data_IF_449724343821
#
_entry.id   IF_449724343821
#
_cell.length_a   1.000
_cell.length_b   1.000
_cell.length_c   1.000
_cell.angle_alpha   90.00
_cell.angle_beta   90.00
_cell.angle_gamma   90.00
#
_symmetry.space_group_name_H-M   'P 1'
#
loop_
_entity.id
_entity.type
_entity.pdbx_description
1 polymer ?
#
# COMPACT_ATOMS: atom_id res chain seq x y z
N UNK A 1 0.73 -96.24 24.13
CA UNK A 1 0.53 -94.91 24.52
C UNK A 1 -0.19 -94.62 25.86
N UNK A 2 1.19 -93.43 26.17
CA UNK A 2 0.83 -92.54 27.72
C UNK A 2 2.58 -92.52 27.49
N UNK A 3 2.74 -91.17 28.09
CA UNK A 3 2.71 -89.96 29.29
C UNK A 3 3.41 -88.55 28.25
N UNK A 4 2.83 -87.84 28.57
CA UNK A 4 3.15 -86.31 28.85
C UNK A 4 3.97 -85.86 29.89
N UNK A 5 4.89 -85.17 29.87
CA UNK A 5 5.27 -83.69 31.09
C UNK A 5 6.90 -83.23 30.52
N UNK A 6 6.86 -82.28 31.01
CA UNK A 6 6.76 -80.65 30.69
C UNK A 6 7.85 -79.72 30.03
N UNK A 7 6.97 -78.42 29.53
CA UNK A 7 8.11 -77.50 29.46
C UNK A 7 9.10 -77.38 30.13
N UNK A 8 10.54 -77.07 29.18
CA UNK A 8 11.12 -75.77 29.89
C UNK A 8 11.86 -74.92 28.73
N UNK A 9 11.56 -73.44 28.57
CA UNK A 9 11.87 -73.09 27.55
C UNK A 9 12.20 -71.31 28.34
N UNK A 10 13.11 -71.22 29.34
CA UNK A 10 13.78 -70.42 29.80
C UNK A 10 14.58 -69.03 28.66
N UNK A 11 13.28 -67.87 28.73
CA UNK A 11 13.26 -67.02 27.90
C UNK A 11 14.53 -65.92 28.62
N UNK A 12 15.55 -65.95 28.04
CA UNK A 12 16.73 -65.19 28.58
C UNK A 12 16.21 -63.76 27.82
N UNK A 13 15.59 -62.62 28.47
CA UNK A 13 15.80 -61.12 28.01
C UNK A 13 17.10 -61.04 27.95
N UNK A 14 17.26 -61.12 26.28
CA UNK A 14 18.79 -60.06 26.58
C UNK A 14 18.44 -58.91 26.21
N UNK A 15 18.82 -57.58 27.36
CA UNK A 15 18.81 -56.32 26.87
C UNK A 15 20.02 -55.70 26.63
N UNK A 16 19.92 -55.94 25.15
CA UNK A 16 21.19 -55.83 23.86
C UNK A 16 20.44 -53.96 24.29
N UNK A 17 21.49 -53.52 24.71
CA UNK A 17 21.52 -51.62 24.89
C UNK A 17 21.25 -51.28 23.41
N UNK A 18 20.24 -50.60 22.22
CA UNK A 18 20.37 -50.22 21.36
C UNK A 18 21.21 -48.98 21.73
N UNK A 19 22.73 -48.75 21.47
CA UNK A 19 23.55 -47.80 21.45
C UNK A 19 22.90 -47.13 20.12
N UNK A 20 22.20 -46.00 19.89
CA UNK A 20 21.54 -45.41 18.86
C UNK A 20 22.63 -44.33 19.38
N UNK A 21 23.92 -44.83 18.60
CA UNK A 21 24.94 -43.16 17.82
C UNK A 21 24.26 -43.23 16.79
N UNK A 22 23.20 -42.29 16.79
CA UNK A 22 23.08 -40.79 15.71
C UNK A 22 24.15 -40.12 15.82
N UNK A 23 24.80 -40.15 14.76
CA UNK A 23 26.05 -39.58 14.86
C UNK A 23 25.42 -38.23 14.37
N UNK A 24 26.10 -37.42 15.84
CA UNK A 24 26.50 -36.18 16.45
C UNK A 24 26.86 -35.26 15.02
N UNK A 25 27.09 -35.62 13.68
CA UNK A 25 27.55 -34.87 12.65
C UNK A 25 26.07 -34.56 11.88
N UNK A 26 25.20 -34.75 11.88
CA UNK A 26 23.95 -34.44 11.06
C UNK A 26 23.40 -33.45 11.78
N UNK A 27 23.59 -33.35 12.71
CA UNK A 27 22.87 -32.05 13.73
C UNK A 27 23.73 -30.75 13.34
N UNK A 28 25.09 -30.79 13.57
CA UNK A 28 25.99 -29.42 13.23
C UNK A 28 26.10 -29.49 11.97
N UNK A 29 25.74 -30.06 10.95
CA UNK A 29 25.61 -29.08 9.35
C UNK A 29 24.65 -28.96 9.17
N UNK A 30 23.33 -29.15 9.49
CA UNK A 30 22.27 -28.25 9.59
C UNK A 30 21.79 -26.89 10.25
N UNK A 31 22.42 -27.17 11.58
CA UNK A 31 22.88 -26.05 12.33
C UNK A 31 24.09 -25.23 11.71
N UNK A 32 24.75 -25.41 10.52
CA UNK A 32 25.94 -24.52 10.39
C UNK A 32 25.09 -24.06 9.59
N UNK A 33 24.04 -24.56 8.68
CA UNK A 33 22.44 -23.80 7.53
C UNK A 33 21.86 -23.15 8.25
N UNK A 34 21.58 -23.45 9.24
CA UNK A 34 20.67 -22.53 10.19
C UNK A 34 21.69 -21.22 10.61
N UNK A 35 23.05 -21.21 11.31
CA UNK A 35 23.57 -20.32 11.60
C UNK A 35 24.35 -19.18 10.99
N UNK A 36 24.77 -19.47 9.17
CA UNK A 36 25.03 -18.77 8.36
C UNK A 36 24.06 -17.76 7.77
N UNK A 37 22.42 -18.13 7.91
CA UNK A 37 21.98 -17.32 7.01
C UNK A 37 21.09 -16.16 7.91
N UNK A 38 20.83 -15.96 9.40
CA UNK A 38 20.23 -15.19 9.98
C UNK A 38 20.94 -13.75 11.10
N UNK A 39 21.99 -13.86 11.24
CA UNK A 39 22.76 -12.99 11.92
C UNK A 39 23.97 -11.98 10.89
N UNK A 40 22.87 -10.64 10.98
CA UNK A 40 24.12 -9.49 10.28
C UNK A 40 24.70 -9.48 10.96
N UNK A 41 25.60 -9.48 10.36
CA UNK A 41 27.47 -8.74 11.23
C UNK A 41 27.15 -7.58 11.38
N UNK A 42 28.73 -6.96 11.70
CA UNK A 42 29.10 -5.70 12.30
C UNK A 42 28.82 -4.35 11.04
N UNK A 43 27.65 -3.64 11.18
CA UNK A 43 28.11 -2.83 10.18
C UNK A 43 29.27 -1.88 10.28
N UNK A 44 29.38 -2.41 8.52
CA UNK A 44 30.56 -1.28 8.23
C UNK A 44 30.02 -0.02 6.60
N UNK A 45 29.95 1.11 7.04
CA UNK A 45 29.27 2.05 6.01
C UNK A 45 30.50 2.05 5.01
N UNK A 46 31.67 1.86 5.69
CA UNK A 46 32.86 1.98 4.55
C UNK A 46 32.29 0.88 3.23
N UNK A 47 31.92 -0.25 3.45
CA UNK A 47 31.33 -1.42 2.40
C UNK A 47 30.59 -1.26 1.62
N UNK A 48 29.23 -0.13 2.14
CA UNK A 48 28.24 -0.15 1.95
C UNK A 48 28.22 1.34 -0.14
N UNK A 49 27.63 0.62 -0.80
CA UNK A 49 27.47 1.64 -1.90
C UNK A 49 26.56 2.32 -1.35
N UNK A 50 26.46 3.71 -2.34
CA UNK A 50 25.70 5.22 -1.96
C UNK A 50 25.12 4.72 -3.43
N UNK A 51 23.17 4.09 -2.91
CA UNK A 51 21.98 4.60 -4.17
C UNK A 51 21.85 6.10 -4.89
N UNK A 52 21.85 5.48 -6.18
CA UNK A 52 21.88 7.09 -6.86
C UNK A 52 20.44 7.10 -7.66
N UNK A 53 19.45 8.24 -7.92
CA UNK A 53 18.12 7.83 -8.37
C UNK A 53 17.26 7.46 -7.31
N UNK A 54 17.28 6.87 -6.46
CA UNK A 54 16.22 6.53 -5.53
C UNK A 54 14.60 7.28 -5.24
N UNK A 55 13.79 7.27 -6.22
CA UNK A 55 12.30 7.95 -6.45
C UNK A 55 11.75 8.16 -5.68
N UNK A 56 11.60 7.08 -4.59
CA UNK A 56 10.93 7.04 -3.15
C UNK A 56 12.12 7.02 -1.81
N UNK A 57 13.17 8.02 -2.23
CA UNK A 57 14.28 7.79 -1.30
C UNK A 57 14.40 6.62 -0.62
N UNK A 58 15.35 6.84 0.06
CA UNK A 58 16.21 5.58 0.30
C UNK A 58 16.06 4.68 1.89
N UNK A 59 16.12 3.62 1.91
CA UNK A 59 16.01 2.17 3.27
C UNK A 59 17.31 1.43 3.57
N UNK A 60 17.10 1.03 4.58
CA UNK A 60 18.19 0.34 4.86
C UNK A 60 18.34 -1.19 4.64
N UNK A 61 18.82 -1.98 4.43
CA UNK A 61 18.96 -3.29 3.69
C UNK A 61 18.38 -4.03 5.13
N UNK A 62 17.99 -5.42 4.61
CA UNK A 62 18.04 -6.45 5.59
C UNK A 62 18.50 -6.23 6.82
N UNK A 63 19.42 -5.83 6.96
CA UNK A 63 20.77 -5.99 8.02
C UNK A 63 20.48 -4.47 8.89
N UNK A 64 20.00 -3.62 8.54
CA UNK A 64 19.93 -2.13 9.01
C UNK A 64 21.27 -1.20 8.82
N UNK A 65 22.10 -2.11 7.52
CA UNK A 65 23.32 -0.91 8.16
C UNK A 65 23.11 -0.25 6.19
N UNK A 66 23.08 -1.23 5.72
CA UNK A 66 24.07 -0.27 3.89
C UNK A 66 22.63 0.45 3.54
N UNK A 67 22.38 2.06 2.78
CA UNK A 67 21.26 2.39 2.14
C UNK A 67 21.48 1.66 1.02
N UNK A 68 19.71 1.28 0.89
CA UNK A 68 18.93 0.99 -0.88
C UNK A 68 18.06 1.99 -1.10
N UNK A 69 17.69 1.82 -2.13
CA UNK A 69 16.44 2.33 -2.53
C UNK A 69 14.76 1.91 -1.99
N UNK A 70 14.21 2.92 -1.48
CA UNK A 70 13.43 2.05 -1.31
C UNK A 70 11.69 2.05 -2.20
N UNK A 71 11.15 1.01 -2.07
CA UNK A 71 10.32 0.46 -3.21
C UNK A 71 8.85 1.62 -3.69
N UNK A 72 8.56 1.98 -4.58
CA UNK A 72 7.57 3.32 -4.59
C UNK A 72 6.25 2.76 -4.94
N UNK A 73 5.32 4.17 -4.93
CA UNK A 73 3.77 3.31 -4.74
C UNK A 73 3.63 2.76 -5.68
N UNK A 74 2.85 1.53 -5.33
CA UNK A 74 2.01 0.45 -6.35
C UNK A 74 3.25 -0.92 -6.39
N UNK A 75 4.60 -0.99 -5.68
CA UNK A 75 5.59 -2.34 -6.06
C UNK A 75 5.17 -2.53 -5.13
N UNK A 76 5.58 -4.34 -5.10
CA UNK A 76 5.35 -5.31 -3.79
C UNK A 76 6.50 -5.26 -3.00
N UNK A 77 5.84 -5.07 -1.52
CA UNK A 77 6.59 -5.20 -0.78
C UNK A 77 6.82 -6.04 0.36
N UNK A 78 7.85 -6.34 1.63
CA UNK A 78 7.57 -7.61 2.59
C UNK A 78 6.49 -6.63 3.66
N UNK A 79 5.74 -7.53 3.90
CA UNK A 79 4.94 -6.92 5.41
C UNK A 79 5.72 -6.93 6.52
N UNK A 80 6.29 -7.97 6.84
CA UNK A 80 7.56 -8.31 8.25
C UNK A 80 8.99 -7.79 8.01
N UNK A 81 9.23 -7.20 8.78
CA UNK A 81 10.61 -7.52 8.87
C UNK A 81 11.36 -8.20 8.55
N UNK A 82 11.21 -9.36 9.08
CA UNK A 82 12.34 -10.50 8.69
C UNK A 82 12.36 -11.14 7.23
N UNK A 83 11.15 -10.86 6.43
CA UNK A 83 11.44 -10.98 5.18
C UNK A 83 11.93 -9.99 4.47
N UNK A 84 13.09 -10.28 3.39
CA UNK A 84 13.36 -9.10 2.30
C UNK A 84 13.76 -9.49 1.31
N UNK A 85 13.14 -10.33 0.45
CA UNK A 85 12.95 -11.07 -1.08
C UNK A 85 12.16 -9.49 -1.89
N UNK A 86 10.89 -8.73 -1.43
CA UNK A 86 10.61 -7.52 -2.64
C UNK A 86 11.27 -6.61 -1.70
N UNK A 87 11.67 -5.91 -0.64
CA UNK A 87 12.26 -5.26 0.07
C UNK A 87 11.54 -4.12 0.66
N UNK A 88 11.44 -2.79 1.28
CA UNK A 88 10.88 -2.00 2.08
C UNK A 88 10.72 -0.87 1.41
N UNK A 89 9.39 -0.43 1.75
CA UNK A 89 8.67 0.89 0.92
C UNK A 89 9.52 2.06 1.63
N UNK A 90 9.93 2.62 0.31
CA UNK A 90 10.32 4.00 0.82
C UNK A 90 9.51 5.37 1.54
N UNK A 91 10.13 6.40 1.62
CA UNK A 91 9.55 7.74 2.15
C UNK A 91 7.91 8.19 1.82
N UNK A 92 7.47 8.41 2.92
CA UNK A 92 6.02 8.59 3.20
C UNK A 92 5.28 7.13 2.44
N UNK A 93 5.69 5.99 2.17
CA UNK A 93 5.00 4.67 1.71
C UNK A 93 4.93 3.85 2.85
N UNK A 94 3.83 3.16 2.89
CA UNK A 94 3.56 1.65 3.86
C UNK A 94 3.48 0.96 3.08
N UNK A 95 3.79 -0.57 3.41
CA UNK A 95 3.07 -1.63 2.63
C UNK A 95 2.00 -2.64 3.46
N UNK A 96 1.20 -2.62 2.23
CA UNK A 96 -0.15 -2.94 2.92
C UNK A 96 -0.59 -4.19 1.49
N UNK A 97 -1.70 -5.27 2.72
CA UNK A 97 -2.25 -5.68 1.94
C UNK A 97 -4.05 -5.64 1.40
N UNK A 98 -4.01 -5.38 0.03
CA UNK A 98 -5.47 -5.06 -0.45
C UNK A 98 -6.57 -6.64 -0.45
N UNK A 99 -6.93 -6.60 0.88
CA UNK A 99 -8.24 -7.47 1.02
C UNK A 99 -9.24 -7.35 0.41
N UNK A 100 -9.62 -6.81 -0.39
CA UNK A 100 -10.18 -6.52 -1.45
C UNK A 100 -10.59 -7.09 -2.58
N UNK A 101 -9.08 -7.42 -3.16
CA UNK A 101 -8.92 -8.08 -4.23
C UNK A 101 -8.75 -10.00 -3.80
N UNK A 102 -8.90 -10.15 -2.68
CA UNK A 102 -8.84 -11.62 -2.72
C UNK A 102 -9.90 -12.50 -2.66
N UNK A 103 -10.88 -11.80 -3.48
CA UNK A 103 -12.55 -12.08 -4.57
C UNK A 103 -12.74 -13.59 -5.27
N UNK A 104 -11.36 -13.47 -5.96
CA UNK A 104 -11.26 -14.69 -7.19
C UNK A 104 -10.37 -15.56 -6.59
N UNK A 105 -9.60 -16.24 -5.44
CA UNK A 105 -9.04 -16.95 -4.89
C UNK A 105 -7.62 -16.84 -5.27
N UNK A 106 -6.70 -16.04 -5.58
CA UNK A 106 -5.66 -15.38 -5.76
C UNK A 106 -5.45 -15.01 -4.38
N UNK A 107 -4.11 -15.08 -4.23
CA UNK A 107 -3.78 -14.68 -2.70
C UNK A 107 -3.15 -12.98 -3.60
N UNK A 108 -3.41 -12.14 -2.58
CA UNK A 108 -3.22 -10.70 -2.69
C UNK A 108 -1.50 -10.12 -2.59
N UNK A 109 -1.11 -9.83 -3.70
CA UNK A 109 0.19 -9.28 -3.24
C UNK A 109 0.20 -7.49 -2.31
N UNK A 110 1.35 -7.65 -1.06
CA UNK A 110 1.50 -6.62 -0.59
C UNK A 110 1.85 -5.78 -1.51
N UNK A 111 1.39 -4.62 -1.70
CA UNK A 111 1.89 -2.92 -2.31
C UNK A 111 2.43 -1.61 -1.38
N UNK A 112 3.32 -1.35 -1.69
CA UNK A 112 3.47 -0.16 -1.14
C UNK A 112 2.71 1.50 -1.62
N UNK A 113 1.96 1.15 -0.63
CA UNK A 113 0.52 2.21 -0.85
C UNK A 113 1.08 3.86 0.02
N UNK A 114 0.56 4.89 -0.76
CA UNK A 114 0.85 6.24 0.20
C UNK A 114 0.33 6.52 1.30
N UNK A 115 1.13 7.23 2.38
CA UNK A 115 0.74 7.08 3.90
C UNK A 115 -0.28 8.36 4.07
N UNK A 116 -0.61 9.37 2.95
CA UNK A 116 -1.48 10.83 2.51
C UNK A 116 -1.90 10.38 1.00
N UNK A 117 -3.61 10.65 1.28
CA UNK A 117 -4.11 10.38 0.12
C UNK A 117 -4.09 12.11 -0.38
N UNK A 118 -3.81 13.35 0.33
CA UNK A 118 -3.89 14.24 0.35
C UNK A 118 -2.81 15.09 -1.15
N UNK A 119 -3.67 15.65 -2.03
CA UNK A 119 -3.21 16.18 -3.15
C UNK A 119 -2.42 17.18 -2.48
N UNK A 120 -1.45 18.02 -3.68
CA UNK A 120 -0.12 18.83 -3.76
C UNK A 120 -0.50 19.89 -4.97
N UNK A 121 0.10 20.72 -4.48
CA UNK A 121 0.33 21.77 -5.40
C UNK A 121 1.88 21.85 -6.05
N UNK A 122 2.67 21.53 -6.65
CA UNK A 122 3.72 21.22 -7.21
C UNK A 122 4.38 22.99 -7.71
N UNK A 123 5.57 23.20 -8.11
CA UNK A 123 6.09 24.86 -8.10
C UNK A 123 5.84 24.94 -9.85
N UNK A 124 5.87 24.00 -10.16
CA UNK A 124 5.32 24.22 -11.90
C UNK A 124 3.74 24.08 -12.16
N UNK A 125 3.00 24.54 -11.12
CA UNK A 125 1.26 24.83 -11.19
C UNK A 125 0.58 23.26 -11.49
N UNK A 126 1.30 22.22 -11.57
CA UNK A 126 0.71 21.10 -11.76
C UNK A 126 0.18 20.06 -10.44
N UNK A 127 -0.77 19.66 -10.12
CA UNK A 127 -1.31 19.23 -9.22
C UNK A 127 -0.86 17.49 -8.90
N UNK A 128 -0.46 17.24 -7.76
CA UNK A 128 -0.21 16.14 -7.73
C UNK A 128 -1.13 15.15 -6.95
N UNK A 129 -1.62 13.84 -6.50
CA UNK A 129 -2.44 13.16 -6.26
C UNK A 129 -2.09 12.78 -4.95
N UNK A 130 -0.93 12.70 -4.38
CA UNK A 130 -0.34 12.99 -3.18
C UNK A 130 1.17 12.86 -3.28
N UNK A 131 1.48 13.14 -1.91
CA UNK A 131 3.36 13.61 -1.42
C UNK A 131 4.00 12.55 -2.14
N UNK A 132 4.13 11.06 -1.90
CA UNK A 132 4.56 9.78 -3.01
C UNK A 132 4.55 10.48 -4.28
N UNK A 133 3.59 10.70 -4.79
CA UNK A 133 3.47 11.21 -6.53
C UNK A 133 4.60 12.28 -6.92
N UNK A 134 4.49 13.33 -5.75
CA UNK A 134 5.24 14.89 -5.97
C UNK A 134 6.74 14.15 -5.98
N UNK A 135 7.18 13.75 -4.39
CA UNK A 135 8.48 13.52 -4.45
C UNK A 135 9.27 12.41 -5.49
N UNK A 136 8.36 11.55 -6.08
CA UNK A 136 9.13 10.85 -7.54
C UNK A 136 9.29 11.29 -8.36
N UNK A 137 8.09 12.50 -8.60
CA UNK A 137 8.73 13.34 -9.98
C UNK A 137 10.01 14.51 -9.94
N UNK A 138 10.10 14.32 -8.55
CA UNK A 138 11.16 15.88 -8.02
C UNK A 138 12.50 14.90 -7.51
N UNK A 139 13.01 13.90 -7.67
CA UNK A 139 13.74 13.07 -6.84
C UNK A 139 15.41 12.94 -7.15
N UNK A 140 15.19 13.31 -8.48
CA UNK A 140 16.57 13.96 -8.40
C UNK A 140 16.75 15.60 -8.50
N UNK A 141 15.30 16.54 -8.56
CA UNK A 141 16.16 17.43 -8.14
C UNK A 141 16.15 18.07 -6.88
N UNK A 142 17.01 18.96 -6.53
CA UNK A 142 17.36 19.53 -5.59
C UNK A 142 17.03 20.84 -4.83
N UNK A 143 16.97 20.86 -4.04
CA UNK A 143 16.39 22.34 -3.33
C UNK A 143 14.48 22.53 -3.42
N UNK A 144 13.73 21.83 -3.99
CA UNK A 144 12.50 21.85 -4.52
C UNK A 144 11.40 21.65 -3.25
N UNK A 145 10.55 22.68 -3.41
CA UNK A 145 9.55 22.93 -2.53
C UNK A 145 8.23 23.00 -2.71
N UNK A 146 7.26 21.98 -2.27
CA UNK A 146 5.79 22.52 -3.09
C UNK A 146 5.24 23.78 -2.47
N UNK A 147 4.24 24.18 -3.51
CA UNK A 147 3.85 25.88 -3.17
C UNK A 147 2.60 25.40 -2.19
N UNK A 148 2.08 24.57 -2.22
CA UNK A 148 0.91 24.55 -0.96
C UNK A 148 0.25 23.53 -0.87
N UNK A 149 0.01 22.70 0.71
CA UNK A 149 -1.19 21.39 -0.22
C UNK A 149 -2.23 21.93 -0.81
N UNK A 150 -3.20 20.72 -1.33
CA UNK A 150 -4.06 20.24 -2.02
C UNK A 150 -3.84 20.53 -3.01
N UNK A 151 -5.00 20.40 -4.28
CA UNK A 151 -4.42 21.05 -5.75
C UNK A 151 -4.20 22.37 -5.96
N UNK A 152 -3.96 22.27 -7.55
CA UNK A 152 -3.19 23.83 -7.41
C UNK A 152 -4.71 24.68 -7.80
N UNK A 153 -4.89 25.93 -8.01
CA UNK A 153 -5.83 26.39 -8.28
C UNK A 153 -6.32 26.02 -9.38
N UNK A 154 -7.78 26.12 -9.79
CA UNK A 154 -8.37 25.85 -11.16
C UNK A 154 -9.28 26.42 -11.48
N UNK A 155 -9.95 27.09 -12.39
CA UNK A 155 -10.89 28.10 -12.58
C UNK A 155 -12.05 27.54 -12.85
N UNK A 156 -13.52 27.66 -12.16
CA UNK A 156 -14.47 26.98 -12.45
C UNK A 156 -14.69 26.18 -13.61
N UNK A 157 -14.95 24.71 -14.07
CA UNK A 157 -15.38 23.99 -15.27
C UNK A 157 -16.79 23.60 -15.22
N UNK A 158 -18.02 23.62 -15.57
CA UNK A 158 -18.60 22.78 -15.38
C UNK A 158 -18.65 21.53 -16.22
N UNK A 159 -18.30 19.94 -15.30
CA UNK A 159 -17.96 18.95 -15.87
C UNK A 159 -19.36 18.44 -16.35
N UNK A 160 -20.42 18.32 -15.75
CA UNK A 160 -21.49 17.87 -16.45
C UNK A 160 -22.50 19.10 -16.11
N UNK A 161 -22.93 19.28 -17.56
CA UNK A 161 -24.18 20.57 -17.40
C UNK A 161 -25.47 19.61 -17.20
N UNK A 162 -26.56 20.76 -16.56
CA UNK A 162 -27.81 20.39 -16.87
C UNK A 162 -28.20 19.76 -17.93
N UNK A 163 -29.43 19.12 -17.81
CA UNK A 163 -29.31 18.23 -19.34
C UNK A 163 -30.99 18.48 -18.99
N UNK A 164 -31.72 18.49 -20.29
CA UNK A 164 -32.97 18.76 -20.41
C UNK A 164 -33.86 17.07 -19.87
N UNK A 165 -35.07 17.74 -19.44
CA UNK A 165 -35.90 16.45 -18.86
C UNK A 165 -37.09 16.85 -19.01
N UNK A 166 -37.94 15.32 -19.64
CA UNK A 166 -39.31 15.61 -19.95
C UNK A 166 -40.01 15.15 -19.01
N UNK A 167 -41.21 15.28 -18.50
CA UNK A 167 -42.23 14.85 -17.28
C UNK A 167 -43.17 14.97 -17.72
N UNK A 168 -44.14 15.10 -16.67
CA UNK A 168 -45.87 14.79 -16.55
C UNK A 168 -46.08 16.02 -15.85
N UNK A 169 -47.12 17.23 -16.41
CA UNK A 169 -47.40 18.25 -15.63
C UNK A 169 -47.78 18.17 -13.74
N UNK A 170 -47.02 18.51 -12.76
CA UNK A 170 -47.41 18.31 -11.53
C UNK A 170 -46.51 17.82 -10.99
N UNK A 171 -45.41 17.17 -11.85
CA UNK A 171 -44.24 16.18 -11.06
C UNK A 171 -43.50 17.38 -10.63
N UNK A 172 -42.24 16.57 -9.80
CA UNK A 172 -41.16 17.44 -9.53
C UNK A 172 -39.87 16.87 -10.75
N UNK A 173 -39.32 18.11 -11.49
CA UNK A 173 -37.89 17.86 -12.33
C UNK A 173 -36.59 18.43 -11.34
N UNK A 174 -35.66 17.30 -11.40
CA UNK A 174 -34.47 17.59 -11.11
C UNK A 174 -33.51 18.18 -12.06
N UNK A 175 -32.77 18.91 -11.69
CA UNK A 175 -31.70 19.87 -12.54
C UNK A 175 -30.44 19.15 -11.85
N UNK A 176 -29.20 18.72 -12.24
CA UNK A 176 -28.25 18.48 -11.56
C UNK A 176 -27.05 19.49 -12.88
N UNK A 177 -26.45 20.27 -11.89
CA UNK A 177 -25.00 20.56 -12.08
C UNK A 177 -23.71 19.84 -11.61
N UNK A 178 -22.78 19.75 -12.27
CA UNK A 178 -21.53 19.35 -11.85
C UNK A 178 -20.35 20.01 -11.75
N UNK A 179 -19.41 20.71 -10.82
CA UNK A 179 -19.02 21.92 -11.31
C UNK A 179 -17.63 22.07 -10.63
N UNK A 180 -16.13 21.47 -11.22
CA UNK A 180 -15.12 20.88 -10.69
C UNK A 180 -14.22 22.48 -10.66
N UNK A 181 -13.46 22.99 -9.57
CA UNK A 181 -12.37 24.29 -9.93
C UNK A 181 -11.30 24.08 -8.00
N UNK A 182 -11.08 24.31 -7.79
CA UNK A 182 -10.34 24.89 -6.66
C UNK A 182 -9.43 26.37 -6.56
N UNK A 183 -10.05 26.66 -5.64
CA UNK A 183 -10.97 26.07 -3.89
C UNK A 183 -12.15 26.08 -5.08
N UNK A 184 -13.54 25.93 -4.31
CA UNK A 184 -14.67 25.27 -4.09
C UNK A 184 -15.30 26.92 -4.88
N UNK A 185 -15.56 26.66 -5.96
CA UNK A 185 -16.14 28.17 -6.06
C UNK A 185 -17.80 28.40 -5.80
N UNK A 186 -18.08 29.80 -5.94
CA UNK A 186 -19.84 30.39 -5.67
C UNK A 186 -20.40 29.63 -6.95
N UNK A 187 -21.57 29.29 -6.37
CA UNK A 187 -22.54 28.59 -7.17
C UNK A 187 -23.84 29.77 -7.32
N UNK A 188 -24.41 30.05 -8.58
CA UNK A 188 -25.47 30.53 -8.54
C UNK A 188 -26.44 30.16 -9.84
N UNK A 189 -27.58 29.95 -8.70
CA UNK A 189 -28.47 29.39 -9.99
C UNK A 189 -29.26 30.60 -11.16
N UNK A 190 -29.87 30.42 -12.21
CA UNK A 190 -30.74 31.09 -13.30
C UNK A 190 -32.06 30.67 -13.57
N UNK A 191 -32.85 30.53 -13.76
CA UNK A 191 -34.41 30.42 -14.83
C UNK A 191 -34.50 31.16 -15.73
N UNK A 192 -34.36 30.75 -17.25
CA UNK A 192 -33.96 31.53 -18.35
C UNK A 192 -35.25 31.94 -18.30
N UNK A 193 -35.32 33.15 -18.64
CA UNK A 193 -36.38 34.46 -18.84
C UNK A 193 -36.75 35.20 -17.33
N UNK A 194 -36.38 34.56 -16.41
CA UNK A 194 -36.06 35.46 -14.80
C UNK A 194 -34.73 36.05 -15.16
N UNK A 195 -34.59 37.33 -14.57
CA UNK A 195 -33.77 38.25 -13.73
C UNK A 195 -33.04 37.56 -11.99
N UNK A 196 -33.96 37.17 -11.72
CA UNK A 196 -34.00 36.66 -10.72
C UNK A 196 -33.08 35.39 -9.97
N UNK A 197 -31.94 35.49 -9.25
CA UNK A 197 -30.92 34.40 -8.38
C UNK A 197 -31.78 33.10 -7.84
N UNK A 198 -31.37 32.02 -7.62
CA UNK A 198 -32.19 31.35 -7.08
C UNK A 198 -31.04 30.65 -6.11
N UNK A 199 -32.02 30.61 -5.05
CA UNK A 199 -33.66 30.36 -4.45
C UNK A 199 -34.16 32.06 -4.13
N UNK A 200 -35.20 32.05 -4.87
CA UNK A 200 -35.65 33.17 -4.90
C UNK A 200 -37.07 32.83 -3.84
N UNK A 201 -38.02 33.56 -3.68
CA UNK A 201 -39.30 34.01 -2.74
C UNK A 201 -40.32 32.55 -3.50
N UNK A 202 -39.85 31.53 -4.13
CA UNK A 202 -40.92 30.59 -4.97
C UNK A 202 -40.90 29.44 -3.65
N UNK A 203 -42.01 28.80 -2.98
CA UNK A 203 -42.01 28.18 -2.55
C UNK A 203 -41.71 26.80 -3.32
N UNK A 204 -41.89 26.29 -4.55
CA UNK A 204 -41.92 25.13 -5.39
C UNK A 204 -40.75 25.03 -6.26
N UNK A 205 -39.54 25.93 -5.88
CA UNK A 205 -38.04 25.87 -6.46
C UNK A 205 -37.31 25.81 -5.09
N UNK A 206 -36.15 24.48 -5.13
CA UNK A 206 -35.14 24.66 -4.21
C UNK A 206 -33.95 24.66 -4.54
N UNK A 207 -32.51 25.01 -4.09
CA UNK A 207 -31.46 24.68 -4.94
C UNK A 207 -30.44 24.08 -3.48
N UNK A 208 -30.19 23.15 -4.23
CA UNK A 208 -28.90 22.30 -2.64
C UNK A 208 -27.77 22.34 -3.32
N UNK A 209 -26.94 22.93 -2.86
CA UNK A 209 -25.26 22.49 -3.19
C UNK A 209 -24.68 21.51 -2.09
N UNK A 210 -24.17 20.64 -2.80
CA UNK A 210 -23.00 19.70 -1.65
C UNK A 210 -21.85 19.90 -1.80
#
# INVERSE_FOLDING_TARGET
LKMKHPMVTAVLVVLVQVSQSFPALYHRSWWRLLREGDSCGKCDLALCSEPKDCPAGTVLDRCGCCPECGNVEGQICDLDQGNHFYGQCGDNLVCRLDADEARFGEVPEPQCVCKSQESICGPEGKTYENICQFNKAYATKRNISMKHKGPCESAPVISMPPQDVQNFTGNDVIFVCEVSAYPMPHLEWKKKGNKMFLPGDDTHISVQVK
#
